data_IF_328114834328
#
_entry.id   IF_328114834328
#
_cell.length_a   1.000
_cell.length_b   1.000
_cell.length_c   1.000
_cell.angle_alpha   90.00
_cell.angle_beta   90.00
_cell.angle_gamma   90.00
#
_symmetry.space_group_name_H-M   'P 1'
#
loop_
_entity.id
_entity.type
_entity.pdbx_description
1 polymer ?
#
# COMPACT_ATOMS: atom_id res chain seq x y z
N UNK A 1 16.49 24.94 18.79
CA UNK A 1 15.46 23.24 18.95
C UNK A 1 15.04 22.67 17.71
N UNK A 2 13.50 23.89 16.96
CA UNK A 2 13.06 23.71 15.78
C UNK A 2 13.55 23.80 14.58
N UNK A 3 14.64 24.50 14.52
CA UNK A 3 15.80 24.41 13.45
C UNK A 3 16.34 23.67 13.21
N UNK A 4 17.03 22.91 13.91
CA UNK A 4 17.61 21.57 14.00
C UNK A 4 16.81 20.33 13.83
N UNK A 5 15.79 20.44 13.85
CA UNK A 5 14.43 19.45 13.80
C UNK A 5 14.64 19.26 12.47
N UNK A 6 14.17 20.20 11.45
CA UNK A 6 13.98 20.25 10.65
C UNK A 6 15.36 20.31 9.78
N UNK A 7 16.15 20.76 9.68
CA UNK A 7 17.95 20.69 9.01
C UNK A 7 17.96 19.08 9.12
N UNK A 8 17.75 18.54 10.32
CA UNK A 8 18.14 17.12 10.63
C UNK A 8 17.11 16.17 9.73
N UNK A 9 15.89 16.84 9.66
CA UNK A 9 15.16 15.44 8.98
C UNK A 9 15.44 16.23 7.39
N UNK A 10 15.43 17.36 6.69
CA UNK A 10 15.86 17.50 5.68
C UNK A 10 17.12 17.06 5.06
N UNK A 11 18.01 16.40 6.16
CA UNK A 11 19.71 15.62 5.87
C UNK A 11 19.50 14.82 5.38
N UNK A 12 20.25 13.50 4.38
CA UNK A 12 20.26 12.34 3.97
C UNK A 12 20.63 11.18 5.35
N UNK A 13 21.52 11.55 5.97
CA UNK A 13 21.57 11.02 7.75
C UNK A 13 20.40 10.81 8.80
N UNK A 14 19.58 12.30 8.48
CA UNK A 14 18.15 12.16 9.12
C UNK A 14 17.26 11.29 8.50
N UNK A 15 17.54 11.34 7.58
CA UNK A 15 16.27 10.46 6.61
C UNK A 15 16.58 9.04 6.36
N UNK A 16 17.74 8.65 6.38
CA UNK A 16 18.16 7.27 6.58
C UNK A 16 17.90 6.73 8.11
N UNK A 17 17.79 7.77 9.14
CA UNK A 17 18.27 7.36 10.34
C UNK A 17 16.56 6.99 10.75
N UNK A 18 16.02 7.78 10.32
CA UNK A 18 14.02 7.94 10.48
C UNK A 18 13.89 6.23 9.96
N UNK A 19 14.02 6.49 8.29
CA UNK A 19 13.75 5.34 7.90
C UNK A 19 14.15 3.51 8.70
N UNK A 20 15.10 3.71 9.30
CA UNK A 20 15.48 2.26 9.43
C UNK A 20 15.16 2.26 10.61
N UNK A 21 14.46 3.29 11.77
CA UNK A 21 13.65 2.83 12.57
C UNK A 21 11.93 2.48 12.71
N UNK A 22 11.99 3.55 11.22
CA UNK A 22 10.55 2.74 10.72
C UNK A 22 10.48 1.50 10.38
N UNK A 23 11.04 0.91 9.09
CA UNK A 23 11.62 -0.06 9.26
C UNK A 23 11.88 -1.37 9.85
N UNK A 24 12.63 -1.04 11.04
CA UNK A 24 12.37 -2.00 12.54
C UNK A 24 11.23 -2.08 13.12
N UNK A 25 10.39 -1.27 13.22
CA UNK A 25 8.75 -1.56 13.85
C UNK A 25 8.24 -1.96 12.59
N UNK A 26 7.80 -1.75 11.44
CA UNK A 26 7.41 -1.79 10.66
C UNK A 26 7.24 -3.62 10.13
N UNK A 27 8.42 -3.88 9.71
CA UNK A 27 9.03 -5.56 9.13
C UNK A 27 8.62 -6.23 10.20
N UNK A 28 8.36 -6.46 11.95
CA UNK A 28 7.87 -7.77 12.44
C UNK A 28 6.02 -7.52 12.30
N UNK A 29 5.53 -6.55 12.18
CA UNK A 29 3.95 -5.79 11.91
C UNK A 29 3.61 -6.62 10.88
N UNK A 30 4.27 -6.22 9.63
CA UNK A 30 4.60 -6.91 8.37
C UNK A 30 4.45 -8.65 8.38
N UNK A 31 5.56 -9.18 8.75
CA UNK A 31 5.54 -10.61 9.32
C UNK A 31 4.43 -11.17 9.71
N UNK A 32 4.03 -10.71 11.10
CA UNK A 32 3.15 -10.96 11.80
C UNK A 32 1.52 -10.75 11.05
N UNK A 33 1.34 -10.03 10.28
CA UNK A 33 0.48 -9.70 9.33
C UNK A 33 0.08 -10.43 8.20
N UNK A 34 1.20 -11.37 7.82
CA UNK A 34 1.38 -12.34 6.74
C UNK A 34 0.92 -13.54 7.53
N UNK A 35 1.60 -14.05 8.43
CA UNK A 35 1.00 -15.04 9.21
C UNK A 35 -0.38 -14.78 9.72
N UNK A 36 -0.81 -13.72 10.23
CA UNK A 36 -2.38 -13.79 9.97
C UNK A 36 -2.95 -14.18 8.88
N UNK A 37 -2.88 -13.68 8.03
CA UNK A 37 -3.49 -14.06 6.65
C UNK A 37 -3.45 -15.30 5.98
N UNK A 38 -2.54 -15.77 6.19
CA UNK A 38 -1.52 -17.44 5.97
C UNK A 38 -2.57 -18.67 6.48
N UNK A 39 -2.16 -18.26 7.66
CA UNK A 39 -2.88 -19.37 8.70
C UNK A 39 -4.12 -18.82 9.74
N UNK A 40 -4.51 -17.65 9.86
CA UNK A 40 -5.44 -17.23 10.94
C UNK A 40 -6.80 -17.14 9.96
N UNK A 41 -6.55 -16.89 8.79
CA UNK A 41 -8.15 -16.62 7.60
C UNK A 41 -8.94 -17.71 7.97
N UNK A 42 -10.01 -17.47 8.71
CA UNK A 42 -10.80 -18.81 8.21
C UNK A 42 -11.38 -19.15 7.13
N UNK A 43 -12.35 -20.48 7.62
CA UNK A 43 -12.95 -20.92 5.80
C UNK A 43 -14.17 -20.42 5.33
N UNK A 44 -14.61 -19.41 6.19
CA UNK A 44 -15.38 -18.16 5.66
C UNK A 44 -15.19 -17.18 5.09
N UNK A 45 -13.62 -16.59 5.15
CA UNK A 45 -12.75 -15.47 4.46
C UNK A 45 -12.02 -16.57 3.40
N UNK A 46 -12.26 -17.70 2.84
CA UNK A 46 -11.27 -18.33 1.95
C UNK A 46 -11.28 -17.74 0.82
N UNK A 47 -12.28 -17.09 0.08
CA UNK A 47 -12.59 -16.79 -0.82
C UNK A 47 -12.01 -14.84 -1.12
N UNK A 48 -11.70 -14.71 -0.34
CA UNK A 48 -10.82 -13.45 -0.16
C UNK A 48 -8.93 -13.26 0.45
N UNK A 49 -8.89 -14.44 0.78
CA UNK A 49 -7.70 -14.77 1.26
C UNK A 49 -6.41 -14.39 0.31
N UNK A 50 -6.56 -14.69 -1.01
CA UNK A 50 -5.41 -14.64 -1.75
C UNK A 50 -5.19 -13.00 -2.51
N UNK A 51 -6.48 -12.73 -2.21
CA UNK A 51 -6.48 -11.14 -3.07
C UNK A 51 -6.30 -10.05 -1.43
N UNK A 52 -6.03 -10.48 -0.20
CA UNK A 52 -6.00 -9.86 0.86
C UNK A 52 -4.09 -10.30 0.98
N UNK A 53 -4.08 -11.60 0.63
CA UNK A 53 -2.54 -11.44 1.08
C UNK A 53 -1.42 -10.57 -0.50
N UNK A 54 -2.08 -10.87 -1.42
CA UNK A 54 -1.27 -9.95 -2.70
C UNK A 54 -1.30 -8.56 -2.23
N UNK A 55 -2.20 -7.98 -1.77
CA UNK A 55 -2.53 -5.99 -1.55
C UNK A 55 -1.09 -6.26 -0.52
N UNK A 56 -1.41 -6.95 0.94
CA UNK A 56 -0.57 -7.29 2.17
C UNK A 56 0.75 -6.97 1.48
N UNK A 57 1.25 -8.19 0.52
CA UNK A 57 2.68 -8.82 0.20
C UNK A 57 3.12 -7.28 -0.64
N UNK A 58 2.37 -6.65 -1.55
CA UNK A 58 3.08 -5.57 -2.13
C UNK A 58 3.29 -4.29 -1.76
N UNK A 59 2.07 -3.74 -0.42
CA UNK A 59 2.16 -2.98 0.45
C UNK A 59 3.40 -3.18 1.61
N UNK A 60 3.46 -4.39 1.72
CA UNK A 60 4.72 -4.42 2.53
C UNK A 60 5.97 -4.48 1.92
N UNK A 61 6.13 -4.98 0.55
CA UNK A 61 7.35 -4.84 -0.13
C UNK A 61 7.47 -3.29 -0.30
N UNK A 62 6.88 -2.92 -0.61
CA UNK A 62 6.93 -1.33 -0.78
C UNK A 62 7.14 -0.13 0.33
N UNK A 63 6.30 -0.52 1.69
CA UNK A 63 6.72 0.10 2.88
C UNK A 63 8.74 -0.20 3.19
N UNK A 64 8.93 -2.07 2.85
CA UNK A 64 10.36 -2.24 3.61
C UNK A 64 11.04 -1.62 2.18
N UNK A 65 10.84 -1.34 1.19
CA UNK A 65 11.45 -1.06 -0.37
C UNK A 65 12.13 0.59 -0.32
N UNK A 66 11.24 1.20 0.53
CA UNK A 66 11.46 2.69 0.67
C UNK A 66 12.22 2.84 2.08
N UNK A 67 11.70 2.17 2.93
CA UNK A 67 12.66 2.37 4.65
C UNK A 67 13.75 1.62 4.55
N UNK A 68 13.85 0.43 3.61
CA UNK A 68 15.17 -0.32 4.08
C UNK A 68 16.11 -0.84 3.50
N UNK A 69 15.57 -0.96 2.13
CA UNK A 69 16.11 -1.77 1.19
C UNK A 69 17.11 -0.98 0.16
N UNK A 70 16.40 0.38 -0.07
CA UNK A 70 16.71 1.17 -1.29
C UNK A 70 16.91 2.63 -0.86
N UNK A 71 15.80 2.81 0.37
CA UNK A 71 15.88 4.25 0.66
C UNK A 71 15.85 5.68 0.12
N UNK A 72 15.26 6.01 -1.31
CA UNK A 72 15.14 6.74 -2.18
C UNK A 72 15.48 8.44 -1.75
N UNK A 73 16.61 8.58 -1.35
CA UNK A 73 16.46 10.14 -1.28
C UNK A 73 15.82 10.79 -2.26
N UNK A 74 14.72 11.62 -2.80
CA UNK A 74 14.27 12.75 -3.41
C UNK A 74 14.97 13.82 -3.22
N UNK A 75 15.11 14.33 -4.50
CA UNK A 75 15.89 15.54 -4.46
C UNK A 75 14.97 16.75 -4.77
N UNK A 76 14.01 16.85 -4.21
CA UNK A 76 12.80 18.38 -4.17
C UNK A 76 13.41 19.69 -4.72
N UNK A 77 13.30 20.29 -6.24
CA UNK A 77 11.75 19.90 -6.83
C UNK A 77 12.05 18.96 -7.89
N UNK A 78 13.25 18.52 -8.11
CA UNK A 78 13.29 17.99 -9.22
C UNK A 78 13.17 15.92 -9.17
N UNK A 79 13.02 15.43 -10.33
CA UNK A 79 12.65 14.05 -10.19
C UNK A 79 14.61 13.04 -10.10
N UNK A 80 15.49 13.45 -9.64
CA UNK A 80 15.75 13.32 -9.18
C UNK A 80 16.44 12.29 -8.03
N UNK A 81 17.30 11.57 -7.38
CA UNK A 81 17.13 10.98 -6.11
C UNK A 81 18.47 10.24 -5.93
N UNK A 82 19.22 9.61 -4.65
CA UNK A 82 19.82 8.95 -4.73
C UNK A 82 19.38 7.59 -3.69
N UNK A 83 19.80 6.38 -3.45
CA UNK A 83 19.45 5.39 -2.76
C UNK A 83 20.35 5.50 -1.34
N UNK A 84 19.53 5.54 -0.26
CA UNK A 84 20.74 5.14 0.89
C UNK A 84 20.21 3.78 2.02
N UNK A 85 19.99 2.80 1.17
CA UNK A 85 19.28 1.71 1.77
C UNK A 85 20.43 0.45 1.70
N UNK A 86 20.33 -0.77 2.08
CA UNK A 86 21.23 -2.37 2.20
C UNK A 86 21.33 -2.24 0.98
N UNK A 87 20.47 -1.95 -0.26
CA UNK A 87 20.65 -2.86 -1.45
C UNK A 87 21.42 -1.73 -2.28
N UNK A 88 21.99 -0.68 -1.77
CA UNK A 88 22.49 0.07 -2.36
C UNK A 88 24.05 0.34 -2.09
N UNK A 89 24.42 -0.15 -0.70
CA UNK A 89 25.23 -0.45 0.21
C UNK A 89 26.36 -1.39 -0.58
N UNK A 90 25.44 -2.95 -0.52
CA UNK A 90 26.05 -3.98 -1.50
C UNK A 90 25.97 -3.40 -3.07
N UNK A 91 26.20 -3.03 -3.69
CA UNK A 91 26.61 -2.05 -5.28
C UNK A 91 25.17 -2.33 -6.33
N UNK A 92 23.93 -2.41 -5.59
CA UNK A 92 23.05 -3.05 -6.77
C UNK A 92 23.16 -1.71 -7.90
N UNK A 93 22.78 -1.37 -8.99
CA UNK A 93 23.09 -0.05 -9.61
C UNK A 93 21.78 -0.16 -9.17
N UNK A 94 21.83 1.78 -9.18
CA UNK A 94 20.83 2.84 -8.82
C UNK A 94 19.29 2.61 -9.92
N UNK A 95 19.82 2.48 -10.94
CA UNK A 95 18.58 2.29 -12.42
C UNK A 95 17.67 1.35 -11.89
N UNK A 96 18.32 0.26 -11.63
CA UNK A 96 17.53 -1.33 -11.28
C UNK A 96 17.08 -1.21 -9.66
N UNK A 97 17.84 -0.45 -9.11
CA UNK A 97 17.07 0.36 -7.86
C UNK A 97 15.74 0.90 -7.57
N UNK A 98 15.70 1.56 -8.76
CA UNK A 98 14.83 2.42 -9.16
C UNK A 98 13.63 2.19 -9.34
N UNK A 99 14.05 1.09 -10.75
CA UNK A 99 12.71 0.72 -11.41
C UNK A 99 12.24 -0.41 -10.29
N UNK A 100 12.61 -1.28 -9.51
CA UNK A 100 12.02 -2.09 -8.84
C UNK A 100 11.13 -1.76 -7.72
N UNK A 101 11.34 -0.34 -7.13
CA UNK A 101 10.56 0.28 -6.48
C UNK A 101 9.31 0.76 -7.31
N UNK A 102 9.43 1.55 -8.28
CA UNK A 102 8.54 1.96 -8.82
C UNK A 102 7.43 1.14 -9.41
N UNK A 103 8.44 0.07 -9.96
CA UNK A 103 7.03 -0.93 -9.85
C UNK A 103 6.20 -1.54 -9.21
N UNK A 104 7.05 -1.95 -7.90
CA UNK A 104 6.14 -2.38 -6.56
C UNK A 104 5.23 -1.02 -6.36
N UNK A 105 5.57 0.47 -6.50
CA UNK A 105 4.86 1.23 -6.24
C UNK A 105 3.62 0.96 -7.25
N UNK A 106 3.44 0.54 -8.14
CA UNK A 106 2.80 0.84 -9.24
C UNK A 106 2.13 -0.48 -9.22
N UNK A 107 2.30 -1.80 -8.52
CA UNK A 107 1.93 -2.82 -7.95
C UNK A 107 0.71 -2.77 -7.29
N UNK A 108 1.22 -1.84 -6.34
CA UNK A 108 0.32 -1.93 -5.17
C UNK A 108 -1.15 -1.86 -5.69
N UNK A 109 -1.66 -0.58 -6.02
CA UNK A 109 -2.66 0.03 -6.45
C UNK A 109 -3.54 -1.07 -7.40
N UNK A 110 -2.62 -1.89 -8.12
CA UNK A 110 -3.20 -2.64 -8.66
C UNK A 110 -3.87 -4.09 -8.11
N UNK A 111 -2.92 -4.18 -6.92
CA UNK A 111 -3.33 -5.01 -5.62
C UNK A 111 -5.25 -4.45 -5.33
N UNK A 112 -5.23 -3.56 -5.07
CA UNK A 112 -6.37 -2.90 -4.29
C UNK A 112 -7.24 -3.00 -5.30
N UNK A 113 -7.25 -3.04 -6.81
CA UNK A 113 -8.16 -3.05 -7.87
C UNK A 113 -8.57 -4.46 -7.86
N UNK A 114 -7.21 -5.23 -7.81
CA UNK A 114 -7.90 -7.23 -7.41
C UNK A 114 -8.72 -7.51 -6.21
N UNK A 115 -8.17 -6.72 -5.03
CA UNK A 115 -9.54 -7.04 -4.07
C UNK A 115 -10.49 -6.28 -4.28
N UNK A 116 -10.18 -5.16 -4.85
CA UNK A 116 -12.23 -4.79 -4.69
C UNK A 116 -13.03 -5.60 -5.78
N UNK A 117 -12.44 -5.76 -6.48
CA UNK A 117 -12.72 -6.68 -8.16
C UNK A 117 -13.48 -7.75 -7.42
N UNK A 118 -12.51 -8.58 -6.75
CA UNK A 118 -12.63 -10.32 -6.27
C UNK A 118 -13.92 -9.88 -5.08
N UNK A 119 -14.14 -8.78 -4.39
CA UNK A 119 -15.05 -9.01 -3.39
C UNK A 119 -16.39 -8.83 -4.19
N UNK A 120 -16.06 -7.61 -5.39
CA UNK A 120 -17.51 -7.64 -5.82
C UNK A 120 -18.19 -8.67 -6.90
N UNK A 121 -17.10 -9.26 -7.07
CA UNK A 121 -17.25 -10.92 -7.76
C UNK A 121 -17.92 -11.85 -6.89
N UNK A 122 -17.49 -12.00 -5.81
CA UNK A 122 -18.16 -12.90 -5.01
C UNK A 122 -19.04 -12.97 -4.83
N UNK A 123 -19.56 -11.39 -3.88
CA UNK A 123 -20.80 -10.90 -3.47
C UNK A 123 -21.77 -10.72 -4.72
N UNK A 124 -21.91 -10.34 -5.66
CA UNK A 124 -22.86 -9.55 -6.17
C UNK A 124 -22.72 -10.25 -8.13
N UNK A 125 -21.70 -10.68 -8.38
CA UNK A 125 -21.70 -11.52 -9.95
C UNK A 125 -20.91 -12.73 -10.26
N UNK A 126 -21.04 -13.78 -9.02
CA UNK A 126 -20.32 -14.93 -9.04
C UNK A 126 -20.93 -16.05 -10.44
N UNK A 127 -22.64 -15.29 -10.70
CA UNK A 127 -23.00 -16.39 -11.84
C UNK A 127 -22.83 -15.97 -13.23
N UNK A 128 -22.37 -14.38 -13.32
CA UNK A 128 -22.90 -13.80 -14.60
C UNK A 128 -21.22 -13.85 -15.74
N UNK A 129 -21.44 -13.59 -17.13
CA UNK A 129 -20.15 -13.44 -18.31
C UNK A 129 -18.93 -12.81 -17.04
N UNK A 130 -19.11 -11.86 -16.19
CA UNK A 130 -17.85 -11.59 -15.57
C UNK A 130 -16.94 -12.67 -14.70
N UNK A 131 -17.07 -14.09 -14.53
CA UNK A 131 -16.48 -15.24 -14.09
C UNK A 131 -15.37 -15.29 -14.88
N UNK A 132 -15.50 -15.18 -15.94
CA UNK A 132 -14.69 -15.60 -17.37
C UNK A 132 -13.68 -14.44 -17.44
N UNK A 133 -14.71 -13.12 -17.49
CA UNK A 133 -13.68 -11.57 -18.28
C UNK A 133 -13.17 -11.18 -17.30
N UNK A 134 -12.96 -11.58 -15.47
CA UNK A 134 -12.27 -11.35 -15.01
C UNK A 134 -10.95 -11.27 -14.67
N UNK A 135 -10.06 -12.79 -15.36
CA UNK A 135 -8.98 -13.44 -15.24
C UNK A 135 -8.21 -12.41 -16.40
N UNK A 136 -8.43 -12.72 -17.29
CA UNK A 136 -8.08 -11.37 -18.39
C UNK A 136 -7.95 -9.76 -18.15
N UNK A 137 -8.86 -9.32 -17.45
CA UNK A 137 -8.90 -8.08 -16.99
C UNK A 137 -7.95 -7.72 -15.92
N UNK A 138 -7.30 -9.06 -14.69
CA UNK A 138 -6.83 -9.26 -13.72
C UNK A 138 -5.20 -9.03 -13.98
N UNK A 139 -5.00 -9.80 -15.52
CA UNK A 139 -3.76 -10.22 -16.10
C UNK A 139 -3.31 -9.06 -16.55
N UNK A 140 -4.39 -8.27 -17.67
CA UNK A 140 -4.15 -6.94 -18.02
C UNK A 140 -3.61 -5.69 -17.03
N UNK A 141 -3.97 -5.71 -16.06
CA UNK A 141 -3.68 -4.79 -15.42
C UNK A 141 -2.48 -4.41 -14.71
N UNK A 142 -1.89 -6.17 -14.47
CA UNK A 142 -0.44 -6.39 -14.13
C UNK A 142 0.62 -6.30 -15.23
N UNK A 143 -0.02 -6.67 -16.74
CA UNK A 143 1.07 -6.48 -17.66
C UNK A 143 0.99 -5.03 -18.03
N UNK A 144 0.24 -3.76 -17.98
CA UNK A 144 0.02 -2.39 -18.07
C UNK A 144 0.95 -1.78 -17.56
N UNK A 145 0.76 -2.28 -15.99
CA UNK A 145 1.51 -1.67 -15.10
C UNK A 145 3.53 -1.78 -15.15
N UNK A 146 3.17 -3.77 -15.56
CA UNK A 146 5.19 -4.12 -15.83
C UNK A 146 5.44 -3.27 -16.93
N UNK A 147 5.15 -3.61 -17.91
CA UNK A 147 5.20 -2.52 -19.51
C UNK A 147 5.27 -1.47 -19.13
N UNK A 148 4.70 -0.20 -18.53
CA UNK A 148 4.61 0.95 -18.41
C UNK A 148 5.99 1.28 -17.73
N UNK A 149 6.20 0.18 -16.89
CA UNK A 149 7.75 0.59 -15.62
C UNK A 149 8.55 0.04 -16.62
N UNK A 150 9.15 -0.54 -17.37
CA UNK A 150 10.29 -1.28 -18.26
C UNK A 150 9.76 -0.07 -19.93
N UNK A 151 9.21 0.52 -20.09
CA UNK A 151 9.05 1.75 -21.09
C UNK A 151 9.69 2.43 -19.99
N UNK A 152 9.67 3.23 -19.15
CA UNK A 152 9.86 4.20 -18.21
C UNK A 152 11.86 3.46 -17.83
N UNK A 153 12.35 2.56 -17.82
CA UNK A 153 13.23 1.96 -17.60
C UNK A 153 14.49 2.49 -19.60
N UNK A 154 13.64 2.39 -20.31
CA UNK A 154 13.90 2.25 -21.82
C UNK A 154 14.33 3.87 -21.52
N UNK A 155 13.62 4.80 -21.11
CA UNK A 155 13.94 6.39 -21.44
C UNK A 155 14.29 6.60 -19.64
N UNK A 156 15.42 6.27 -19.19
CA UNK A 156 16.03 6.86 -18.65
C UNK A 156 17.15 7.62 -19.33
N UNK A 157 17.39 8.96 -18.86
CA UNK A 157 18.38 9.45 -19.73
C UNK A 157 19.76 9.11 -19.40
N UNK A 158 20.72 9.31 -20.28
CA UNK A 158 21.92 9.30 -20.31
C UNK A 158 22.47 9.80 -18.93
N UNK A 159 23.12 9.73 -17.25
CA UNK A 159 23.01 9.86 -16.18
C UNK A 159 24.47 10.73 -16.64
N UNK A 160 25.26 10.67 -17.03
CA UNK A 160 26.55 11.80 -16.67
C UNK A 160 25.95 12.90 -17.47
N UNK A 161 24.99 13.22 -18.07
CA UNK A 161 24.76 14.42 -19.01
C UNK A 161 23.52 14.80 -18.27
N UNK A 162 22.61 14.19 -17.55
CA UNK A 162 21.86 14.56 -16.82
C UNK A 162 21.90 15.18 -15.11
N UNK A 163 22.97 14.36 -14.80
CA UNK A 163 23.51 14.55 -13.48
C UNK A 163 24.28 15.88 -13.47
N UNK A 164 25.27 16.67 -14.73
CA UNK A 164 25.86 17.64 -14.72
C UNK A 164 24.32 18.72 -14.88
N UNK A 165 23.41 18.32 -15.95
CA UNK A 165 22.55 19.36 -15.72
C UNK A 165 21.60 19.63 -14.70
N UNK A 166 21.86 18.64 -14.01
CA UNK A 166 21.14 18.47 -12.53
C UNK A 166 21.93 19.17 -11.52
N UNK A 167 23.29 19.46 -11.22
CA UNK A 167 24.29 20.38 -10.31
C UNK A 167 24.45 21.41 -10.97
N UNK A 168 24.42 22.13 -12.20
CA UNK A 168 24.31 22.95 -12.65
C UNK A 168 23.21 23.53 -12.29
N UNK A 169 21.89 23.40 -12.80
CA UNK A 169 20.71 24.05 -12.56
C UNK A 169 20.33 23.71 -10.72
N UNK A 170 20.79 23.17 -9.59
CA UNK A 170 20.67 23.34 -8.49
C UNK A 170 22.05 22.92 -7.77
N UNK A 171 22.85 24.02 -7.64
CA UNK A 171 23.86 23.58 -7.18
C UNK A 171 23.88 23.32 -5.72
N UNK A 172 23.13 23.78 -4.76
CA UNK A 172 22.47 23.04 -3.36
C UNK A 172 23.24 22.07 -2.86
N UNK A 173 22.56 20.99 -4.15
CA UNK A 173 22.72 19.38 -4.27
C UNK A 173 23.97 18.97 -3.73
N UNK A 174 24.90 20.17 -4.00
CA UNK A 174 26.46 19.51 -3.24
C UNK A 174 26.58 19.78 -1.66
N UNK A 175 25.46 20.38 -1.43
CA UNK A 175 25.42 20.48 0.06
C UNK A 175 24.80 18.80 1.09
N UNK A 176 24.67 17.92 0.20
CA UNK A 176 24.15 16.73 1.06
C UNK A 176 25.58 15.64 0.89
N UNK A 177 26.54 16.20 0.14
CA UNK A 177 27.65 15.18 0.98
C UNK A 177 27.81 13.69 0.40
N UNK A 178 26.90 13.65 -0.30
CA UNK A 178 26.95 12.07 -1.33
C UNK A 178 27.29 12.20 -2.58
N UNK A 179 28.34 11.20 -3.06
CA UNK A 179 29.06 11.44 -4.06
C UNK A 179 27.90 11.70 -5.46
N UNK A 180 28.61 11.97 -6.10
CA UNK A 180 27.56 12.55 -7.53
C UNK A 180 27.42 11.93 -8.37
N UNK A 181 27.86 10.45 -8.57
CA UNK A 181 27.62 9.39 -9.14
C UNK A 181 26.26 8.06 -8.47
N UNK A 182 26.31 8.41 -7.15
CA UNK A 182 24.92 7.68 -6.85
C UNK A 182 23.57 8.52 -6.71
N UNK A 183 23.60 9.69 -7.63
CA UNK A 183 22.60 10.15 -7.84
C UNK A 183 21.73 9.43 -9.25
N UNK A 184 20.77 9.65 -9.50
CA UNK A 184 19.94 9.12 -10.71
C UNK A 184 19.15 10.31 -11.07
N UNK A 185 18.78 10.85 -12.24
CA UNK A 185 17.91 11.53 -12.53
C UNK A 185 16.52 10.38 -13.53
N UNK A 186 15.45 10.13 -12.96
CA UNK A 186 14.39 9.65 -14.04
C UNK A 186 13.94 9.52 -15.10
N UNK A 187 13.54 11.35 -15.31
CA UNK A 187 13.08 11.50 -16.51
C UNK A 187 13.61 12.76 -16.57
N UNK A 188 13.71 13.53 -18.11
CA UNK A 188 13.84 14.95 -18.49
C UNK A 188 12.54 15.37 -18.35
N UNK A 189 11.79 16.51 -17.47
CA UNK A 189 10.93 17.43 -17.19
C UNK A 189 10.55 17.69 -18.50
N UNK A 190 11.01 17.96 -19.46
CA UNK A 190 11.34 18.61 -20.83
C UNK A 190 10.18 18.59 -21.85
N UNK A 191 10.15 16.38 -21.65
CA UNK A 191 9.15 15.97 -22.51
C UNK A 191 7.80 15.26 -22.24
N UNK A 192 7.14 16.07 -22.99
CA UNK A 192 5.53 16.52 -22.84
C UNK A 192 5.20 15.30 -22.81
N UNK A 193 5.44 14.36 -23.63
CA UNK A 193 4.58 12.85 -23.78
C UNK A 193 5.04 11.94 -22.74
N UNK A 194 6.19 12.30 -22.28
CA UNK A 194 6.49 11.43 -21.05
C UNK A 194 4.98 11.93 -19.48
N UNK A 195 5.04 13.27 -19.46
CA UNK A 195 4.01 13.32 -18.66
C UNK A 195 2.96 13.28 -19.34
N UNK A 196 2.40 13.41 -20.18
CA UNK A 196 1.12 13.04 -20.29
C UNK A 196 1.01 11.22 -20.44
N UNK A 197 1.84 10.27 -20.23
CA UNK A 197 1.49 9.19 -20.42
C UNK A 197 1.52 8.41 -19.11
N UNK A 198 1.95 9.16 -18.50
CA UNK A 198 2.20 9.60 -16.39
C UNK A 198 0.85 9.74 -16.49
N UNK A 199 0.37 11.20 -16.57
CA UNK A 199 -0.83 11.20 -15.69
C UNK A 199 -2.10 10.11 -16.60
N UNK A 200 -2.01 9.86 -17.91
CA UNK A 200 -2.87 8.90 -18.45
C UNK A 200 -3.12 7.46 -17.44
N UNK A 201 -1.52 7.13 -17.36
CA UNK A 201 -1.80 5.80 -16.44
C UNK A 201 -2.32 5.28 -15.02
N UNK A 202 -1.93 7.01 -14.55
CA UNK A 202 -2.03 7.09 -13.11
C UNK A 202 -3.65 7.44 -13.30
N UNK A 203 -4.22 8.06 -13.76
CA UNK A 203 -5.41 8.24 -13.69
C UNK A 203 -6.35 6.93 -14.47
N UNK A 204 -5.93 6.45 -15.49
CA UNK A 204 -6.48 5.12 -15.91
C UNK A 204 -6.90 3.85 -14.31
N UNK A 205 -5.62 3.74 -13.83
CA UNK A 205 -5.75 3.26 -12.68
C UNK A 205 -6.74 3.40 -11.12
N UNK A 206 -6.72 5.37 -11.02
CA UNK A 206 -7.88 5.42 -9.97
C UNK A 206 -8.85 5.52 -10.14
N UNK A 207 -8.98 5.56 -11.54
CA UNK A 207 -10.44 5.71 -12.15
C UNK A 207 -11.20 4.12 -11.88
N UNK A 208 -10.28 3.08 -12.06
CA UNK A 208 -10.91 1.58 -11.18
C UNK A 208 -10.85 1.33 -9.93
N UNK A 209 -10.19 2.08 -9.26
CA UNK A 209 -10.19 1.93 -7.90
C UNK A 209 -11.58 2.43 -7.17
N UNK A 210 -11.94 3.97 -8.08
CA UNK A 210 -12.80 4.34 -7.83
C UNK A 210 -14.57 4.01 -8.25
N UNK A 211 -14.16 3.18 -9.60
CA UNK A 211 -15.23 2.22 -10.13
C UNK A 211 -15.14 1.51 -9.12
N UNK A 212 -14.86 0.62 -9.26
CA UNK A 212 -15.32 -0.76 -8.22
C UNK A 212 -15.56 -0.23 -6.36
N UNK A 213 -14.58 0.55 -6.17
CA UNK A 213 -14.64 1.18 -4.73
C UNK A 213 -16.38 1.69 -4.50
N UNK A 214 -17.06 2.49 -6.06
CA UNK A 214 -17.84 2.99 -5.81
C UNK A 214 -19.34 1.75 -6.24
N UNK A 215 -19.07 0.89 -6.97
CA UNK A 215 -19.72 -0.65 -7.14
C UNK A 215 -19.91 -1.03 -6.16
N UNK A 216 -19.27 -1.38 -5.43
CA UNK A 216 -19.18 -2.03 -3.90
C UNK A 216 -19.92 -1.64 -2.97
N UNK A 217 -19.75 -0.35 -2.65
CA UNK A 217 -20.00 0.49 -1.76
C UNK A 217 -22.06 0.43 -2.10
N UNK A 218 -22.35 0.64 -3.37
CA UNK A 218 -23.84 1.05 -4.02
C UNK A 218 -24.28 -0.66 -3.38
N UNK A 219 -23.82 -1.26 -4.62
CA UNK A 219 -24.05 -2.58 -4.20
C UNK A 219 -24.84 -3.22 -2.33
N UNK A 220 -23.39 -3.25 -2.05
CA UNK A 220 -23.87 -3.23 0.08
C UNK A 220 -24.31 -2.50 0.41
N UNK A 221 -24.97 -1.12 0.21
CA UNK A 221 -26.11 -0.66 0.43
C UNK A 221 -27.08 -0.94 0.04
N UNK A 222 -27.24 -1.17 -0.81
CA UNK A 222 -29.22 -1.53 -1.19
C UNK A 222 -29.37 -3.51 -0.75
N UNK A 223 -27.99 -4.45 -1.26
CA UNK A 223 -28.22 -5.48 -0.62
C UNK A 223 -28.51 -5.84 1.03
N UNK A 224 -27.83 -4.75 2.04
CA UNK A 224 -28.06 -4.45 3.17
C UNK A 224 -29.52 -4.38 3.24
N UNK A 225 -30.30 -3.15 2.70
CA UNK A 225 -31.41 -2.33 2.77
C UNK A 225 -32.86 -3.34 2.47
N UNK A 226 -32.50 -4.32 1.20
CA UNK A 226 -33.17 -5.61 0.86
C UNK A 226 -33.43 -6.47 2.11
N UNK A 227 -31.71 -7.21 2.71
CA UNK A 227 -32.16 -8.21 3.85
C UNK A 227 -32.31 -7.75 5.08
N UNK A 228 -32.63 -6.09 5.37
CA UNK A 228 -33.05 -5.60 6.41
C UNK A 228 -34.10 -6.25 7.35
N UNK A 229 -34.90 -6.19 6.84
CA UNK A 229 -36.27 -6.92 7.79
C UNK A 229 -36.10 -7.89 7.79
N UNK A 230 -35.39 -8.70 7.19
CA UNK A 230 -35.21 -10.80 6.79
C UNK A 230 -34.62 -10.92 7.78
N UNK A 231 -33.73 -10.35 8.28
CA UNK A 231 -32.61 -10.85 9.23
C UNK A 231 -32.40 -10.35 10.43
N UNK A 232 -31.59 -11.33 11.60
CA UNK A 232 -32.06 -11.19 12.96
C UNK A 232 -30.82 -9.65 12.99
N UNK A 233 -31.60 -8.67 14.22
CA UNK A 233 -30.79 -7.72 14.86
C UNK A 233 -29.35 -7.87 15.03
N UNK A 234 -28.82 -9.05 15.30
CA UNK A 234 -27.67 -9.42 15.76
C UNK A 234 -26.69 -9.34 13.96
N UNK A 235 -27.20 -10.32 13.09
CA UNK A 235 -26.45 -10.42 12.00
C UNK A 235 -26.82 -9.15 10.92
N UNK A 236 -27.69 -8.26 11.50
CA UNK A 236 -27.75 -7.07 10.45
C UNK A 236 -26.62 -6.17 10.92
N UNK A 237 -26.37 -5.84 12.73
CA UNK A 237 -25.04 -5.71 13.25
C UNK A 237 -23.56 -6.12 12.76
N UNK A 238 -23.58 -7.23 12.77
CA UNK A 238 -22.17 -8.15 12.25
C UNK A 238 -22.03 -7.49 10.49
N UNK A 239 -23.20 -7.28 9.68
CA UNK A 239 -22.85 -6.72 8.65
C UNK A 239 -22.45 -5.45 8.32
N UNK A 240 -23.43 -4.46 8.89
CA UNK A 240 -22.91 -2.96 9.00
C UNK A 240 -21.37 -2.81 9.53
N UNK A 241 -20.98 -3.92 10.56
CA UNK A 241 -19.56 -3.61 10.83
C UNK A 241 -18.58 -4.00 9.93
N UNK A 242 -19.13 -5.32 9.04
CA UNK A 242 -18.24 -5.93 8.21
C UNK A 242 -17.96 -4.70 6.98
N UNK A 243 -19.27 -3.85 6.15
CA UNK A 243 -19.22 -2.85 5.59
C UNK A 243 -18.45 -1.65 6.05
N UNK A 244 -18.44 -1.24 7.37
CA UNK A 244 -17.69 -0.42 8.06
C UNK A 244 -16.11 -0.63 7.94
N UNK A 245 -15.80 -1.57 8.13
CA UNK A 245 -14.17 -2.05 8.20
C UNK A 245 -13.81 -2.23 6.73
N UNK A 246 -14.69 -2.95 5.86
CA UNK A 246 -14.30 -2.66 4.35
C UNK A 246 -13.99 -0.74 3.96
N UNK A 247 -15.19 0.07 4.22
CA UNK A 247 -15.01 1.27 3.52
C UNK A 247 -13.84 1.77 4.32
N UNK A 248 -13.00 1.50 5.50
CA UNK A 248 -11.99 1.89 6.15
C UNK A 248 -11.11 1.48 4.94
N UNK A 249 -10.96 -0.36 4.84
CA UNK A 249 -10.04 -0.75 3.91
C UNK A 249 -9.85 0.01 2.68
N UNK A 250 -10.83 0.47 1.74
CA UNK A 250 -10.96 1.90 1.18
C UNK A 250 -10.41 2.51 0.83
N UNK A 251 -10.81 3.49 2.16
CA UNK A 251 -10.24 5.39 2.60
C UNK A 251 -8.81 5.15 2.64
N UNK A 252 -8.37 3.75 3.53
CA UNK A 252 -7.20 3.97 4.20
C UNK A 252 -6.26 4.47 2.90
N UNK A 253 -6.13 2.99 1.61
CA UNK A 253 -4.96 3.69 0.37
C UNK A 253 -5.57 5.00 -0.38
N UNK A 254 -6.63 5.80 -0.28
CA UNK A 254 -6.92 6.94 -0.91
C UNK A 254 -6.24 8.20 -0.46
N UNK A 255 -6.79 8.26 1.13
CA UNK A 255 -5.91 8.75 2.34
C UNK A 255 -4.56 8.57 2.16
N UNK A 256 -3.81 7.63 2.03
CA UNK A 256 -2.65 7.75 1.79
C UNK A 256 -1.86 8.29 0.47
N UNK A 257 -2.65 8.24 -0.33
CA UNK A 257 -2.68 8.78 -2.08
C UNK A 257 -2.73 10.49 -2.12
N UNK A 258 -4.42 10.76 -1.46
CA UNK A 258 -4.24 12.09 -1.57
C UNK A 258 -3.77 13.25 -0.98
N UNK A 259 -3.00 12.91 0.39
CA UNK A 259 -2.52 13.35 1.35
C UNK A 259 -1.33 14.01 1.06
N UNK A 260 -0.54 13.27 0.83
CA UNK A 260 0.68 14.04 0.25
C UNK A 260 0.40 14.54 -0.77
N UNK A 261 -0.33 14.41 -1.88
CA UNK A 261 -0.37 15.14 -2.92
C UNK A 261 -1.04 16.76 -2.70
N UNK A 262 -2.37 16.10 -1.64
CA UNK A 262 -2.71 17.97 -0.85
C UNK A 262 -1.74 18.58 -0.49
N UNK A 263 -1.16 18.02 0.41
CA UNK A 263 -0.14 18.49 1.58
C UNK A 263 0.88 19.28 0.66
N UNK A 264 1.33 18.45 -0.95
CA UNK A 264 2.49 18.86 -1.31
C UNK A 264 2.32 20.46 -2.37
N UNK A 265 0.52 20.29 -2.56
CA UNK A 265 0.04 21.77 -3.29
C UNK A 265 0.35 22.91 -2.26
N UNK A 266 -0.53 22.35 -0.87
CA UNK A 266 -0.38 23.43 -0.03
C UNK A 266 1.24 24.24 -0.06
N UNK A 267 1.72 22.82 0.27
CA UNK A 267 3.09 23.50 0.52
C UNK A 267 3.97 24.51 -0.48
N UNK A 268 3.83 23.77 -1.26
CA UNK A 268 3.92 24.94 -2.39
C UNK A 268 3.52 26.25 -2.93
N UNK A 269 2.61 26.47 -2.09
CA UNK A 269 1.54 27.73 -1.57
C UNK A 269 2.12 28.38 -0.65
N UNK A 270 2.52 27.85 0.31
CA UNK A 270 2.52 28.72 1.69
C UNK A 270 4.55 28.70 1.93
N UNK A 271 4.84 28.80 0.42
CA UNK A 271 6.30 29.14 0.32
C UNK A 271 7.40 29.07 1.62
N UNK A 272 7.02 27.69 2.33
CA UNK A 272 7.91 27.00 3.17
C UNK A 272 9.32 27.22 3.14
N UNK A 273 9.84 27.65 4.76
CA UNK A 273 11.38 27.86 4.75
C UNK A 273 12.23 26.27 3.98
N UNK A 274 11.72 25.34 4.39
CA UNK A 274 12.71 24.11 3.82
C UNK A 274 11.68 22.93 2.74
N UNK A 275 11.88 23.02 1.75
CA UNK A 275 11.48 22.05 0.99
C UNK A 275 11.93 20.51 0.96
N UNK A 276 12.97 20.60 1.42
CA UNK A 276 13.63 19.14 1.28
C UNK A 276 12.80 18.23 2.47
N UNK A 277 12.77 18.97 3.58
CA UNK A 277 12.62 18.50 4.90
C UNK A 277 11.04 17.93 4.72
N UNK A 278 10.17 18.97 4.23
CA UNK A 278 8.65 18.73 4.26
C UNK A 278 8.66 17.33 3.36
N UNK A 279 9.10 17.12 2.22
CA UNK A 279 9.28 16.35 0.96
C UNK A 279 9.72 15.09 1.49
N UNK A 280 10.69 14.64 2.60
CA UNK A 280 11.29 13.47 3.60
C UNK A 280 9.99 13.60 4.45
N UNK A 281 9.13 14.55 5.15
CA UNK A 281 8.03 14.22 6.09
C UNK A 281 6.72 13.51 4.87
N UNK A 282 7.05 13.61 4.01
CA UNK A 282 5.54 13.02 3.08
C UNK A 282 6.08 11.39 3.16
N UNK A 283 7.67 11.55 2.19
CA UNK A 283 7.97 9.90 2.44
C UNK A 283 8.41 8.90 3.43
N UNK A 284 8.17 9.80 4.83
CA UNK A 284 7.93 9.30 6.10
C UNK A 284 6.59 9.07 6.44
N UNK A 285 5.62 9.70 5.78
CA UNK A 285 3.84 9.36 6.17
C UNK A 285 3.50 8.43 4.86
N UNK A 286 3.99 8.26 3.72
CA UNK A 286 4.11 7.44 2.60
C UNK A 286 4.31 6.24 3.20
N UNK A 287 5.80 5.79 3.55
CA UNK A 287 6.26 4.31 4.02
C UNK A 287 5.72 3.74 5.10
N UNK A 288 5.00 4.21 6.05
CA UNK A 288 3.85 4.06 7.37
C UNK A 288 2.48 3.38 6.45
N UNK A 289 2.13 3.42 5.59
CA UNK A 289 1.17 3.04 4.70
C UNK A 289 0.72 1.59 4.58
N UNK A 290 1.90 0.94 4.39
CA UNK A 290 0.97 -0.79 4.95
C UNK A 290 1.19 -0.92 5.65
N UNK A 291 2.01 -1.15 6.99
CA UNK A 291 1.89 -0.48 8.08
C UNK A 291 0.18 -0.35 8.97
N UNK A 292 0.19 0.53 8.56
CA UNK A 292 -1.52 1.25 9.09
C UNK A 292 -2.58 0.55 8.21
N UNK A 293 -2.31 -0.34 7.46
CA UNK A 293 -3.31 -1.27 6.59
C UNK A 293 -3.08 -2.49 7.42
N UNK A 294 -1.87 -3.02 7.83
CA UNK A 294 -1.42 -4.43 8.64
C UNK A 294 -2.54 -4.22 9.93
N UNK A 295 -2.40 -3.07 10.36
CA UNK A 295 -3.19 -2.96 11.69
C UNK A 295 -4.47 -3.00 12.01
N UNK A 296 -4.74 -2.26 10.37
CA UNK A 296 -6.56 -2.07 10.88
C UNK A 296 -6.73 -2.95 10.66
N UNK A 297 -6.08 -4.06 9.56
CA UNK A 297 -6.59 -5.36 9.00
C UNK A 297 -6.56 -6.43 10.27
N UNK A 298 -5.72 -6.43 11.00
CA UNK A 298 -5.63 -7.11 12.87
C UNK A 298 -6.70 -6.50 13.48
N UNK A 299 -6.81 -4.93 13.51
CA UNK A 299 -8.18 -4.73 14.32
C UNK A 299 -9.56 -4.72 13.54
N UNK A 300 -9.62 -5.53 12.61
CA UNK A 300 -10.80 -4.96 11.86
C UNK A 300 -11.72 -6.31 11.41
N UNK A 301 -10.66 -7.67 11.46
CA UNK A 301 -10.39 -8.83 11.22
C UNK A 301 -10.58 -9.82 12.22
N UNK A 302 -12.08 -10.41 12.67
CA UNK A 302 -12.40 -11.34 13.70
C UNK A 302 -10.92 -12.30 14.19
N UNK A 303 -11.04 -13.45 12.95
CA UNK A 303 -9.88 -14.18 12.99
C UNK A 303 -8.66 -13.64 13.77
N UNK A 304 -8.18 -12.43 13.01
CA UNK A 304 -6.68 -11.74 13.27
C UNK A 304 -7.07 -11.06 14.54
N UNK A 305 -7.90 -10.61 15.13
CA UNK A 305 -7.68 -9.73 16.18
C UNK A 305 -7.71 -11.16 17.39
N UNK A 306 -8.86 -12.40 17.46
CA UNK A 306 -8.28 -13.05 17.81
C UNK A 306 -7.43 -13.70 18.16
N UNK A 307 -6.51 -13.79 16.98
CA UNK A 307 -4.98 -14.68 16.99
C UNK A 307 -4.09 -13.76 17.99
N UNK A 308 -4.04 -12.08 17.29
CA UNK A 308 -3.69 -10.89 18.61
C UNK A 308 -3.77 -11.54 19.79
N UNK A 309 -5.10 -11.70 20.56
CA UNK A 309 -5.26 -11.93 21.99
C UNK A 309 -5.03 -12.81 22.39
N UNK A 310 -4.91 -14.39 21.70
CA UNK A 310 -4.23 -15.07 21.92
C UNK A 310 -2.95 -15.73 22.36
N UNK A 311 -1.67 -15.06 21.13
CA UNK A 311 -0.83 -14.89 21.06
C UNK A 311 0.21 -13.34 22.06
N UNK A 312 -0.37 -12.38 22.29
CA UNK A 312 0.14 -11.47 23.11
C UNK A 312 -0.36 -10.97 24.12
N UNK A 313 -2.06 -11.21 24.66
CA UNK A 313 -2.77 -11.30 25.45
C UNK A 313 -3.22 -12.48 26.26
N UNK A 314 -2.80 -13.80 26.16
CA UNK A 314 -3.17 -15.21 26.94
C UNK A 314 -4.56 -15.09 26.60
N UNK A 315 -5.10 -14.66 26.08
CA UNK A 315 -6.95 -15.18 26.05
C UNK A 315 -6.67 -16.49 25.46
N UNK A 316 -7.19 -17.63 26.42
CA UNK A 316 -8.42 -18.68 25.53
C UNK A 316 -8.72 -18.66 24.46
N UNK A 317 -8.39 -19.32 23.56
CA UNK A 317 -9.42 -19.31 22.32
C UNK A 317 -10.89 -19.67 22.67
N UNK A 318 -11.64 -18.83 22.12
CA UNK A 318 -13.10 -19.43 22.47
C UNK A 318 -12.89 -20.51 21.70
N UNK A 319 -13.47 -21.67 22.44
CA UNK A 319 -14.06 -23.04 21.88
C UNK A 319 -15.64 -22.77 21.49
N UNK A 320 -14.99 -22.96 20.42
CA UNK A 320 -16.59 -23.11 19.28
C UNK A 320 -17.25 -24.08 20.29
N UNK A 321 -18.75 -23.56 21.11
CA UNK A 321 -19.39 -24.01 21.45
C UNK A 321 -20.17 -24.63 20.47
N UNK A 322 -19.14 -25.79 19.37
CA UNK A 322 -20.22 -26.55 18.56
C UNK A 322 -19.57 -28.19 19.20
N UNK A 323 -20.25 -29.08 19.65
CA UNK A 323 -20.43 -30.24 20.49
C UNK A 323 -20.03 -30.50 21.68
N UNK A 324 -21.10 -29.78 22.90
CA UNK A 324 -21.76 -30.17 23.65
C UNK A 324 -22.93 -30.55 23.74
N UNK A 325 -23.76 -30.46 22.64
CA UNK A 325 -25.40 -30.87 22.91
C UNK A 325 -25.56 -31.74 21.75
N UNK A 326 -24.47 -32.72 21.67
CA UNK A 326 -24.48 -33.72 21.36
C UNK A 326 -25.00 -34.97 22.47
N UNK A 327 -24.35 -34.60 23.28
CA UNK A 327 -23.98 -35.18 24.76
C UNK A 327 -25.51 -35.22 25.77
N UNK A 328 -26.65 -33.95 25.33
CA UNK A 328 -27.87 -34.23 25.75
C UNK A 328 -29.40 -34.63 25.14
N UNK A 329 -28.42 -35.13 23.50
CA UNK A 329 -29.89 -35.70 23.02
C UNK A 329 -29.46 -37.47 23.05
N UNK A 330 -28.18 -37.83 23.23
CA UNK A 330 -28.11 -39.34 23.46
C UNK A 330 -28.65 -40.12 24.66
N UNK A 331 -28.86 -39.37 25.46
CA UNK A 331 -29.97 -39.67 26.75
C UNK A 331 -31.08 -40.17 27.11
N UNK A 332 -31.66 -39.33 26.03
CA UNK A 332 -33.32 -39.38 26.36
C UNK A 332 -34.05 -40.16 25.14
N UNK A 333 -33.56 -40.94 24.55
CA UNK A 333 -34.15 -42.01 23.53
C UNK A 333 -33.51 -43.48 23.98
N UNK A 334 -33.18 -43.35 25.37
CA UNK A 334 -33.36 -44.77 25.53
C UNK A 334 -33.81 -45.30 26.94
N UNK A 335 -35.44 -44.73 27.31
CA UNK A 335 -36.22 -45.37 27.69
C UNK A 335 -37.10 -46.12 26.80
#
# INVERSE_FOLDING_TARGET
MVSSIIKFIGSPRGYSTIFYVISGISFPIHLFGSYCILFQTSATMKSVKWTLFNLHFWSAALDLSISFLAQPFFCTPTMAAFPLGVLSLIGVPNDLLMLSIYTIFMLVPVSIISMFENRYFVLFVNRGCWRYFRYPFLVANYIIVITYCFIIYLEIPDQEIAIKKLFKKYPRFYNFEIPVSSFIVISDEDRSWQKLRRISVISFILLEIIVFGILLRVKLKLSMKKIASSISSKTLQMQKRFIKALNLQIAIPLIVIFVPIIAGMIFKALSIVNPQAFSNLLNFYFSLHGVLSTILMLYLQNPYREAVLSIFCCRKPVESKIFTTAGKFSRKSMT
#
